data_IF_963896464508
#
_entry.id   IF_963896464508
#
_cell.length_a   1.000
_cell.length_b   1.000
_cell.length_c   1.000
_cell.angle_alpha   90.00
_cell.angle_beta   90.00
_cell.angle_gamma   90.00
#
_symmetry.space_group_name_H-M   'P 1'
#
loop_
_entity.id
_entity.type
_entity.pdbx_description
1 polymer ?
#
# COMPACT_ATOMS: atom_id res chain seq x y z
N UNK A 1 -4.22 -24.64 -17.18
CA UNK A 1 -4.69 -23.03 -17.67
C UNK A 1 -5.18 -22.71 -18.93
N UNK A 2 -6.03 -22.71 -19.77
CA UNK A 2 -6.87 -21.98 -21.08
C UNK A 2 -5.91 -20.80 -20.92
N UNK A 3 -5.19 -20.44 -22.52
CA UNK A 3 -4.51 -19.61 -22.39
C UNK A 3 -5.27 -18.38 -23.01
N UNK A 4 -5.37 -17.05 -22.28
CA UNK A 4 -6.73 -16.19 -23.03
C UNK A 4 -5.38 -15.23 -23.75
N UNK A 5 -5.47 -14.84 -24.97
CA UNK A 5 -4.78 -14.18 -25.41
C UNK A 5 -5.70 -12.78 -25.53
N UNK A 6 -4.92 -11.59 -25.39
CA UNK A 6 -5.61 -10.35 -25.67
C UNK A 6 -5.65 -10.25 -26.96
N UNK A 7 -6.93 -9.39 -27.47
CA UNK A 7 -7.24 -9.11 -28.62
C UNK A 7 -6.32 -8.35 -29.08
N UNK A 8 -6.66 -8.41 -30.53
CA UNK A 8 -5.25 -7.82 -31.52
C UNK A 8 -6.05 -6.29 -31.50
N UNK A 9 -7.17 -6.05 -31.68
CA UNK A 9 -7.36 -4.34 -31.66
C UNK A 9 -7.95 -4.24 -30.50
N UNK A 10 -6.67 -3.81 -29.91
CA UNK A 10 -6.54 -3.01 -28.34
C UNK A 10 -6.50 -1.28 -28.73
N UNK A 11 -7.00 -0.17 -28.18
CA UNK A 11 -6.76 0.86 -28.17
C UNK A 11 -5.29 1.43 -27.95
N UNK A 12 -4.69 2.26 -28.65
CA UNK A 12 -2.92 2.67 -28.28
C UNK A 12 -2.79 3.19 -26.89
N UNK A 13 -4.16 3.82 -26.47
CA UNK A 13 -3.72 4.12 -25.07
C UNK A 13 -3.82 3.40 -23.66
N UNK A 14 -4.61 1.76 -24.19
CA UNK A 14 -4.44 1.02 -23.33
C UNK A 14 -3.18 0.47 -23.27
N UNK A 15 -2.44 0.07 -24.97
CA UNK A 15 -1.02 -0.16 -24.81
C UNK A 15 0.25 0.56 -24.42
N UNK A 16 -0.12 1.98 -23.95
CA UNK A 16 0.86 2.91 -23.78
C UNK A 16 0.70 2.69 -21.87
N UNK A 17 -0.63 2.19 -21.23
CA UNK A 17 -0.32 1.93 -19.93
C UNK A 17 0.18 0.34 -19.54
N UNK A 18 -0.12 -0.38 -20.77
CA UNK A 18 0.39 -1.65 -20.13
C UNK A 18 1.76 -1.58 -20.27
N UNK A 19 2.63 -0.99 -21.27
CA UNK A 19 3.73 -0.33 -21.93
C UNK A 19 4.50 0.38 -20.07
N UNK A 20 4.18 1.46 -19.91
CA UNK A 20 3.99 2.10 -18.67
C UNK A 20 4.15 0.90 -17.44
N UNK A 21 3.47 0.29 -16.88
CA UNK A 21 3.38 -0.79 -16.03
C UNK A 21 4.43 -1.72 -16.16
N UNK A 22 4.41 -2.48 -17.73
CA UNK A 22 5.38 -3.20 -18.01
C UNK A 22 7.06 -2.52 -17.47
N UNK A 23 7.61 -1.54 -17.84
CA UNK A 23 8.43 -0.49 -17.66
C UNK A 23 9.02 -0.16 -15.88
N UNK A 24 7.39 -0.16 -15.13
CA UNK A 24 7.39 -0.36 -13.74
C UNK A 24 7.95 -1.56 -13.08
N UNK A 25 6.74 -2.71 -13.21
CA UNK A 25 7.66 -4.08 -13.47
C UNK A 25 9.13 -4.31 -13.88
N UNK A 26 9.90 -4.39 -14.40
CA UNK A 26 10.66 -3.85 -15.37
C UNK A 26 12.22 -3.20 -14.16
N UNK A 27 11.45 -2.07 -13.99
CA UNK A 27 12.33 -1.60 -12.70
C UNK A 27 12.62 -2.11 -11.52
N UNK A 28 11.36 -2.49 -10.86
CA UNK A 28 11.01 -3.33 -9.64
C UNK A 28 11.83 -4.64 -9.53
N UNK A 29 11.81 -5.37 -10.59
CA UNK A 29 12.55 -6.93 -10.33
C UNK A 29 13.50 -7.10 -11.39
N UNK A 30 14.22 -5.94 -12.42
CA UNK A 30 15.43 -6.83 -13.11
C UNK A 30 16.42 -5.35 -13.26
N UNK A 31 15.74 -4.26 -13.45
CA UNK A 31 16.60 -2.87 -13.60
C UNK A 31 17.76 -2.58 -12.73
N UNK A 32 17.65 -3.46 -11.08
CA UNK A 32 18.86 -3.32 -10.78
C UNK A 32 19.86 -4.30 -10.90
N UNK A 33 19.61 -5.46 -11.63
CA UNK A 33 20.70 -6.61 -12.22
C UNK A 33 21.36 -6.04 -13.71
N UNK A 34 20.73 -5.60 -14.04
CA UNK A 34 20.99 -4.76 -15.34
C UNK A 34 21.88 -3.68 -15.10
N UNK A 35 21.77 -2.93 -14.18
CA UNK A 35 22.61 -1.55 -13.40
C UNK A 35 23.79 -2.16 -12.87
N UNK A 36 23.99 -3.42 -12.00
CA UNK A 36 25.24 -3.68 -11.65
C UNK A 36 25.58 -4.26 -12.52
N UNK A 37 25.35 -5.06 -13.40
CA UNK A 37 25.91 -6.13 -14.63
C UNK A 37 26.60 -4.81 -15.43
N UNK A 38 26.05 -3.65 -16.12
CA UNK A 38 26.64 -2.56 -17.08
C UNK A 38 27.58 -1.87 -15.86
N UNK A 39 27.55 -1.68 -14.48
CA UNK A 39 29.01 -1.15 -13.94
C UNK A 39 30.17 -2.28 -14.18
N UNK A 40 29.49 -3.62 -13.62
CA UNK A 40 30.37 -4.54 -13.73
C UNK A 40 31.25 -4.51 -14.95
N UNK A 41 30.70 -4.54 -16.17
CA UNK A 41 31.14 -4.38 -17.82
C UNK A 41 31.90 -3.31 -17.46
N UNK A 42 31.05 -2.10 -17.20
CA UNK A 42 32.02 -1.14 -17.38
C UNK A 42 33.70 -0.83 -16.62
N UNK A 43 33.35 -1.09 -15.68
CA UNK A 43 34.88 -1.88 -14.88
C UNK A 43 35.82 -2.83 -15.47
N UNK A 44 35.16 -3.63 -16.18
CA UNK A 44 36.26 -4.55 -16.83
C UNK A 44 36.48 -4.20 -18.56
N UNK A 45 35.76 -3.29 -18.67
CA UNK A 45 35.78 -2.40 -20.06
C UNK A 45 37.11 -1.62 -20.15
N UNK A 46 37.90 -0.81 -21.22
CA UNK A 46 38.77 -0.01 -21.94
C UNK A 46 38.61 1.35 -20.79
N UNK A 47 36.98 1.07 -20.41
CA UNK A 47 36.40 2.59 -19.88
C UNK A 47 36.32 2.36 -18.67
N UNK A 48 36.95 1.13 -17.57
CA UNK A 48 37.39 1.12 -16.39
C UNK A 48 37.99 2.50 -15.36
N UNK A 49 38.28 3.19 -15.92
CA UNK A 49 38.16 4.58 -15.24
C UNK A 49 36.99 5.40 -14.79
N UNK A 50 36.46 5.59 -15.90
CA UNK A 50 34.89 5.87 -15.43
C UNK A 50 33.97 5.46 -14.40
N UNK A 51 34.61 3.87 -14.49
CA UNK A 51 33.87 3.24 -13.49
C UNK A 51 34.85 3.11 -12.02
N UNK A 52 35.92 3.41 -11.95
CA UNK A 52 36.48 4.21 -10.59
C UNK A 52 36.03 5.16 -10.34
N UNK A 53 35.84 6.35 -11.04
CA UNK A 53 35.31 7.71 -10.53
C UNK A 53 34.08 7.64 -10.05
N UNK A 54 33.03 7.03 -10.77
CA UNK A 54 31.67 6.58 -10.47
C UNK A 54 32.30 5.56 -8.72
N UNK A 55 32.69 5.16 -8.85
CA UNK A 55 33.34 4.33 -7.48
C UNK A 55 33.39 5.52 -6.23
N UNK A 56 34.18 5.91 -6.84
CA UNK A 56 34.34 7.08 -6.09
C UNK A 56 33.91 8.35 -5.26
N UNK A 57 32.89 8.55 -6.52
CA UNK A 57 31.44 9.31 -6.36
C UNK A 57 30.44 8.74 -5.45
N UNK A 58 30.30 7.29 -5.06
CA UNK A 58 29.58 5.81 -4.60
C UNK A 58 29.72 6.21 -3.03
N UNK A 59 31.09 6.38 -3.29
CA UNK A 59 31.73 6.37 -1.37
C UNK A 59 31.76 7.07 -0.84
N UNK A 60 31.60 8.48 -1.73
CA UNK A 60 31.65 10.04 -1.11
C UNK A 60 29.79 10.32 -0.52
N UNK A 61 29.28 9.91 -1.50
CA UNK A 61 28.09 9.73 -2.06
C UNK A 61 27.37 8.18 -0.79
N UNK A 62 27.69 7.67 -0.17
CA UNK A 62 27.24 6.63 0.87
C UNK A 62 26.17 6.80 1.64
N UNK A 63 26.00 8.04 2.14
CA UNK A 63 24.98 8.20 3.25
C UNK A 63 23.49 8.85 2.66
N UNK A 64 24.20 9.74 1.27
CA UNK A 64 22.75 10.29 1.03
C UNK A 64 21.31 9.67 0.44
N UNK A 65 21.22 8.21 0.59
CA UNK A 65 19.90 7.29 0.87
C UNK A 65 19.06 7.26 2.30
N UNK A 66 20.07 7.90 2.96
CA UNK A 66 19.27 7.76 4.41
C UNK A 66 19.23 9.28 4.94
N UNK A 67 20.27 10.37 4.28
CA UNK A 67 19.67 11.71 4.51
C UNK A 67 18.52 12.17 3.67
N UNK A 68 17.69 11.67 2.88
CA UNK A 68 16.56 12.14 2.30
C UNK A 68 16.87 12.36 0.99
N UNK A 69 17.49 11.38 0.29
CA UNK A 69 17.87 10.75 -1.13
C UNK A 69 17.96 12.36 -1.94
N UNK A 70 17.85 12.21 -3.59
CA UNK A 70 17.69 12.85 -4.60
C UNK A 70 16.68 13.15 -5.05
N UNK A 71 15.39 13.11 -4.72
CA UNK A 71 14.40 13.46 -5.02
C UNK A 71 14.13 14.46 -6.55
N UNK A 72 13.61 14.00 -7.81
CA UNK A 72 13.89 15.03 -8.54
C UNK A 72 12.43 15.22 -9.39
N UNK A 73 11.85 16.00 -9.02
CA UNK A 73 10.34 16.82 -9.69
C UNK A 73 11.00 16.40 -11.33
N UNK A 74 11.15 16.53 -12.20
CA UNK A 74 11.28 16.23 -13.42
C UNK A 74 11.01 14.47 -13.78
N UNK A 75 11.37 13.74 -12.70
CA UNK A 75 11.26 12.25 -13.02
C UNK A 75 10.16 11.67 -12.32
N UNK A 76 9.55 12.41 -11.16
CA UNK A 76 8.50 12.55 -10.76
C UNK A 76 7.06 12.87 -11.55
N UNK A 77 7.23 13.38 -12.34
CA UNK A 77 6.20 14.19 -13.48
C UNK A 77 6.19 13.80 -14.77
N UNK A 78 7.18 12.65 -15.11
CA UNK A 78 6.81 12.03 -16.20
C UNK A 78 5.68 11.11 -16.54
N UNK A 79 5.47 11.78 -18.01
CA UNK A 79 4.10 11.44 -18.55
C UNK A 79 4.00 9.58 -18.41
N UNK A 80 4.85 8.78 -18.55
CA UNK A 80 4.87 7.47 -17.98
C UNK A 80 3.70 7.03 -16.66
N UNK A 81 4.00 7.96 -15.66
CA UNK A 81 3.00 7.83 -14.97
C UNK A 81 1.80 8.09 -14.63
N UNK A 82 1.40 8.78 -15.82
CA UNK A 82 0.24 9.02 -16.08
C UNK A 82 -0.70 7.91 -16.17
N UNK A 83 0.11 7.32 -17.64
CA UNK A 83 -0.70 5.86 -17.98
C UNK A 83 -0.32 4.97 -16.92
N UNK A 84 0.32 4.95 -16.41
CA UNK A 84 0.56 3.97 -15.28
C UNK A 84 -0.83 4.53 -14.06
N UNK A 85 -0.70 5.55 -14.04
CA UNK A 85 -2.10 5.87 -13.08
C UNK A 85 -3.06 5.19 -13.44
N UNK A 86 -3.86 5.47 -14.85
CA UNK A 86 -4.81 4.70 -15.36
C UNK A 86 -4.83 3.63 -15.73
N UNK A 87 -4.00 2.50 -15.20
CA UNK A 87 -3.85 1.61 -15.43
C UNK A 87 -4.50 0.82 -14.50
N UNK A 88 -4.44 1.45 -13.39
CA UNK A 88 -4.66 0.67 -12.11
C UNK A 88 -5.89 1.84 -11.37
N UNK A 89 -6.21 2.90 -12.38
CA UNK A 89 -7.33 3.92 -12.09
C UNK A 89 -6.92 4.35 -10.66
N UNK A 90 -5.96 4.83 -9.97
CA UNK A 90 -5.05 5.08 -9.47
C UNK A 90 -5.75 6.17 -8.61
N UNK A 91 -6.20 6.82 -7.21
CA UNK A 91 -6.87 7.66 -6.36
C UNK A 91 -6.12 7.63 -5.23
N UNK A 92 -5.70 9.41 -5.55
CA UNK A 92 -5.24 9.41 -3.49
C UNK A 92 -6.44 10.01 -3.11
N UNK A 93 -6.63 10.05 -2.29
CA UNK A 93 -8.50 10.69 -1.12
C UNK A 93 -7.09 11.32 -0.08
N UNK A 94 -7.32 12.69 0.04
CA UNK A 94 -7.17 13.92 1.31
C UNK A 94 -8.30 13.44 2.44
N UNK A 95 -8.50 13.35 2.90
CA UNK A 95 -8.93 13.58 4.35
C UNK A 95 -8.87 15.19 5.53
N UNK A 96 -7.94 15.37 5.64
CA UNK A 96 -7.65 16.07 6.76
C UNK A 96 -6.60 16.99 6.07
N UNK A 97 -6.81 18.04 6.31
CA UNK A 97 -5.33 19.17 5.88
C UNK A 97 -4.34 18.78 6.66
N UNK A 98 -3.17 18.81 6.37
CA UNK A 98 -1.93 18.63 7.16
C UNK A 98 -0.82 19.78 7.08
N UNK A 99 -0.42 20.28 8.12
CA UNK A 99 0.57 21.56 8.58
C UNK A 99 1.96 21.22 7.85
N UNK A 100 2.31 21.93 6.98
CA UNK A 100 3.63 21.90 6.36
C UNK A 100 4.58 21.92 6.75
N UNK A 101 4.26 22.90 8.23
CA UNK A 101 5.54 23.11 9.28
C UNK A 101 6.04 21.96 10.30
N UNK A 102 5.34 20.73 10.17
CA UNK A 102 5.79 19.26 10.66
C UNK A 102 5.67 18.44 9.83
N UNK A 103 6.55 17.44 10.72
CA UNK A 103 6.94 16.27 10.08
C UNK A 103 6.15 15.35 10.42
N UNK A 104 6.11 14.27 9.07
CA UNK A 104 4.93 12.94 9.51
C UNK A 104 5.35 11.64 9.09
N UNK A 105 4.82 10.76 9.66
CA UNK A 105 5.26 9.25 9.46
C UNK A 105 3.74 8.58 9.18
N UNK A 106 3.49 8.13 7.46
CA UNK A 106 2.53 7.85 6.84
C UNK A 106 2.55 6.19 7.27
N UNK A 107 1.52 5.71 8.14
CA UNK A 107 1.84 4.03 7.91
C UNK A 107 0.82 3.70 7.10
N UNK A 108 1.46 3.08 5.76
CA UNK A 108 0.99 2.86 4.86
C UNK A 108 0.67 1.06 5.07
N UNK A 109 -0.70 0.99 4.26
CA UNK A 109 -1.17 -0.36 4.74
C UNK A 109 -2.58 -0.48 3.58
N UNK A 110 -2.36 -2.17 3.06
CA UNK A 110 -1.33 -2.88 3.33
C UNK A 110 -0.57 -2.94 2.44
N UNK A 111 0.91 -3.49 2.61
CA UNK A 111 2.06 -3.27 1.75
C UNK A 111 1.37 -4.45 0.51
N UNK A 112 0.38 -5.14 -0.14
CA UNK A 112 0.39 -5.66 -1.15
C UNK A 112 2.00 -6.60 -1.27
N UNK A 113 1.77 -7.00 -2.65
CA UNK A 113 3.31 -7.27 -3.58
C UNK A 113 4.01 -6.85 -3.59
N UNK A 114 4.40 -5.46 -4.43
CA UNK A 114 4.81 -4.48 -5.15
C UNK A 114 4.46 -3.06 -4.99
N UNK A 115 3.07 -2.86 -3.76
CA UNK A 115 2.98 -1.92 -3.46
C UNK A 115 2.72 -0.87 -4.31
N UNK A 116 1.95 -0.94 -5.51
CA UNK A 116 1.59 -0.14 -7.02
C UNK A 116 1.37 1.39 -6.41
N UNK A 117 0.36 0.99 -5.43
CA UNK A 117 -0.02 2.40 -5.19
C UNK A 117 0.61 2.92 -3.84
N UNK A 118 1.54 3.03 -3.07
CA UNK A 118 2.14 3.46 -2.93
C UNK A 118 3.28 4.39 -3.77
N UNK A 119 3.70 3.51 -4.18
CA UNK A 119 4.40 4.06 -5.52
C UNK A 119 3.82 5.01 -6.50
N UNK A 120 2.83 5.09 -6.87
CA UNK A 120 2.23 5.96 -7.96
C UNK A 120 1.69 6.91 -6.92
N UNK A 121 1.04 7.04 -5.40
CA UNK A 121 0.72 7.58 -4.59
C UNK A 121 1.86 9.22 -4.15
N UNK A 122 3.42 8.64 -3.96
CA UNK A 122 4.28 8.89 -2.71
C UNK A 122 5.32 9.20 -3.54
N UNK A 123 5.49 8.19 -4.60
CA UNK A 123 6.80 8.59 -5.40
C UNK A 123 6.64 9.26 -6.95
N UNK A 124 5.43 9.92 -7.19
CA UNK A 124 5.33 10.10 -8.56
C UNK A 124 4.04 11.42 -8.68
N UNK A 125 3.98 12.23 -9.45
CA UNK A 125 3.13 13.38 -9.19
C UNK A 125 1.65 12.96 -9.78
N UNK A 126 1.71 11.78 -10.40
CA UNK A 126 0.47 11.41 -10.90
C UNK A 126 -1.40 11.27 -10.91
N UNK A 127 -1.15 10.85 -9.10
CA UNK A 127 -2.14 11.77 -8.34
C UNK A 127 -2.26 12.54 -7.83
N UNK A 128 -1.37 13.87 -8.33
CA UNK A 128 -1.26 15.14 -7.76
C UNK A 128 -1.00 15.38 -6.29
N UNK A 129 0.17 14.20 -5.72
CA UNK A 129 0.65 14.75 -4.01
C UNK A 129 0.83 16.23 -3.40
N UNK A 130 1.83 17.14 -4.71
CA UNK A 130 2.19 18.36 -3.97
C UNK A 130 0.82 19.29 -4.00
N UNK A 131 -0.25 18.90 -5.17
CA UNK A 131 -1.05 19.44 -5.06
C UNK A 131 -2.07 19.38 -3.93
N UNK A 132 -2.61 17.82 -3.58
CA UNK A 132 -3.19 17.61 -1.96
C UNK A 132 -2.71 18.09 -0.80
N UNK A 133 -1.83 17.59 -0.85
CA UNK A 133 -0.22 18.82 0.42
C UNK A 133 0.61 19.09 -0.21
N UNK A 134 0.12 21.14 -0.22
CA UNK A 134 0.87 21.58 -0.53
C UNK A 134 2.03 21.63 0.29
N UNK A 135 3.41 22.06 0.03
CA UNK A 135 4.50 22.06 1.33
C UNK A 135 4.94 20.64 1.38
N UNK A 136 4.02 19.62 1.23
CA UNK A 136 4.53 18.35 2.01
C UNK A 136 5.81 17.41 1.23
N UNK A 137 6.59 16.79 1.34
CA UNK A 137 7.64 16.21 1.04
C UNK A 137 7.66 14.73 0.94
N UNK A 138 6.92 13.63 0.27
CA UNK A 138 7.00 12.71 0.46
C UNK A 138 8.06 11.90 0.12
N UNK A 139 8.21 10.82 0.74
CA UNK A 139 9.57 10.25 1.11
C UNK A 139 9.40 8.29 1.44
N UNK A 140 9.32 7.16 0.34
CA UNK A 140 8.83 5.97 0.31
C UNK A 140 10.29 5.91 1.16
N UNK A 141 9.80 4.94 1.77
CA UNK A 141 10.95 3.55 2.55
C UNK A 141 10.91 2.75 1.96
N UNK A 142 12.25 2.43 1.32
CA UNK A 142 12.67 1.03 0.83
C UNK A 142 13.60 0.17 1.47
N UNK A 143 13.83 -1.10 1.02
CA UNK A 143 14.91 -1.87 1.68
C UNK A 143 16.00 -1.44 1.72
N UNK A 144 16.90 -1.47 2.17
CA UNK A 144 18.39 -0.79 2.70
C UNK A 144 19.33 -1.43 1.06
N UNK A 145 18.93 -2.36 1.18
CA UNK A 145 20.33 -3.53 0.11
C UNK A 145 19.85 -2.46 -1.44
N UNK A 146 18.67 -2.20 -2.00
CA UNK A 146 18.64 -1.39 -2.95
C UNK A 146 19.45 -0.63 -3.45
N UNK A 147 19.90 0.08 -2.42
CA UNK A 147 20.74 1.75 -2.14
C UNK A 147 22.54 1.73 -2.66
N UNK A 148 22.61 0.30 -2.67
CA UNK A 148 24.17 -0.44 -2.50
C UNK A 148 24.36 -0.46 -4.06
N UNK A 149 23.03 -0.86 -4.93
CA UNK A 149 23.54 -0.89 -6.59
C UNK A 149 23.56 0.03 -6.69
N UNK A 150 24.94 0.39 -7.74
CA UNK A 150 24.96 1.48 -8.38
C UNK A 150 23.97 1.53 -9.78
N UNK A 151 24.10 2.71 -10.31
CA UNK A 151 23.09 3.16 -10.81
C UNK A 151 21.42 2.78 -10.92
N UNK A 152 20.86 1.81 -10.05
CA UNK A 152 19.73 1.81 -9.73
C UNK A 152 19.76 2.69 -8.07
N UNK A 153 20.65 2.83 -7.28
CA UNK A 153 20.27 3.96 -6.07
C UNK A 153 19.96 5.10 -6.54
N UNK A 154 20.54 5.28 -7.45
CA UNK A 154 20.34 7.29 -8.06
C UNK A 154 19.15 7.09 -8.68
N UNK A 155 18.57 6.31 -9.69
CA UNK A 155 16.92 5.91 -10.15
C UNK A 155 16.09 6.04 -9.15
N UNK A 156 16.01 4.81 -8.13
CA UNK A 156 15.30 5.10 -7.32
C UNK A 156 14.94 6.41 -6.51
N UNK A 157 16.03 6.90 -6.09
CA UNK A 157 16.14 8.04 -5.37
C UNK A 157 15.57 9.06 -6.09
N UNK A 158 15.59 9.46 -7.56
CA UNK A 158 14.75 10.43 -8.08
C UNK A 158 13.37 9.95 -8.13
N UNK A 159 12.69 9.27 -7.65
CA UNK A 159 10.92 9.11 -7.25
C UNK A 159 11.32 9.65 -5.74
N UNK A 160 11.93 9.33 -4.78
CA UNK A 160 12.18 10.18 -3.56
C UNK A 160 11.65 8.70 -2.75
N UNK A 161 12.43 7.68 -3.38
CA UNK A 161 12.74 6.49 -2.10
C UNK A 161 13.76 6.62 -1.80
N UNK A 162 13.73 6.09 -0.10
CA UNK A 162 14.90 6.47 0.29
C UNK A 162 14.62 4.95 1.28
N UNK A 163 16.34 5.25 1.92
CA UNK A 163 16.45 3.58 3.47
C UNK A 163 15.61 3.53 4.19
N UNK A 164 14.86 1.93 4.80
CA UNK A 164 14.17 1.89 5.38
C UNK A 164 14.93 1.63 7.08
N UNK A 165 15.96 2.04 7.10
CA UNK A 165 16.79 2.05 8.45
C UNK A 165 16.26 3.73 9.24
N UNK A 166 16.33 3.23 10.21
CA UNK A 166 16.05 3.59 11.23
C UNK A 166 16.63 5.46 11.37
N UNK A 167 17.95 5.43 11.20
CA UNK A 167 18.90 6.69 10.79
C UNK A 167 17.88 7.62 9.71
N UNK A 168 17.85 6.81 8.60
CA UNK A 168 16.63 7.54 7.48
C UNK A 168 15.54 8.31 8.21
N UNK A 169 14.57 7.43 8.58
CA UNK A 169 13.43 7.93 9.17
C UNK A 169 13.75 8.87 10.02
N UNK A 170 14.47 8.60 11.29
CA UNK A 170 15.34 10.02 12.47
C UNK A 170 15.43 10.55 10.93
N UNK A 171 16.31 11.17 10.13
CA UNK A 171 16.77 12.49 9.47
C UNK A 171 15.22 12.60 8.61
N UNK A 172 14.31 12.41 8.42
CA UNK A 172 13.13 12.88 7.45
C UNK A 172 12.24 13.03 8.92
N UNK A 173 12.23 12.67 10.11
CA UNK A 173 11.29 13.03 11.53
C UNK A 173 12.01 14.30 12.08
N UNK A 174 13.25 13.78 12.03
CA UNK A 174 13.59 15.66 12.81
C UNK A 174 13.99 16.82 12.03
N UNK A 175 13.44 16.90 10.75
CA UNK A 175 14.10 17.76 10.03
C UNK A 175 13.72 19.45 10.72
N UNK A 176 14.52 20.58 11.08
CA UNK A 176 13.68 21.50 11.11
C UNK A 176 12.96 21.95 9.65
N UNK A 177 12.20 23.08 10.22
CA UNK A 177 11.38 23.97 8.99
C UNK A 177 9.97 23.09 8.95
N UNK A 178 9.97 21.43 9.05
CA UNK A 178 9.25 20.50 8.77
C UNK A 178 8.99 20.36 7.08
N UNK A 179 7.88 19.50 7.17
CA UNK A 179 7.18 19.25 5.50
C UNK A 179 8.01 18.37 5.01
N UNK A 180 8.24 17.35 5.97
CA UNK A 180 8.62 15.36 5.42
C UNK A 180 7.66 14.82 5.54
N UNK A 181 7.75 14.00 4.69
CA UNK A 181 6.54 12.77 4.77
C UNK A 181 7.45 11.58 4.36
N UNK A 182 7.29 10.55 5.90
CA UNK A 182 8.31 9.34 5.63
C UNK A 182 7.13 8.33 5.34
N UNK A 183 6.74 8.02 4.46
CA UNK A 183 5.99 6.94 4.29
C UNK A 183 6.49 5.30 4.37
N UNK A 184 5.99 4.83 4.99
CA UNK A 184 6.68 3.00 5.27
C UNK A 184 5.33 2.44 5.36
N UNK A 185 5.81 1.18 4.51
CA UNK A 185 4.80 0.27 4.32
C UNK A 185 4.90 -0.93 5.77
N UNK A 186 3.86 -0.42 6.82
CA UNK A 186 4.50 -1.04 8.39
C UNK A 186 3.84 -2.79 8.15
N UNK A 187 3.63 -3.36 7.82
CA UNK A 187 3.73 -4.85 7.50
C UNK A 187 4.78 -5.49 6.60
N UNK A 188 5.49 -4.72 5.72
CA UNK A 188 6.96 -5.08 5.30
C UNK A 188 6.80 -6.44 4.46
N UNK A 189 7.61 -6.97 4.12
CA UNK A 189 7.97 -8.57 3.63
C UNK A 189 7.23 -9.64 4.14
N UNK A 190 6.79 -9.93 5.65
CA UNK A 190 5.53 -10.89 6.12
C UNK A 190 3.86 -10.11 5.66
N UNK A 191 4.12 -9.36 5.83
CA UNK A 191 2.39 -8.80 4.83
C UNK A 191 2.68 -8.59 3.78
N UNK A 192 3.77 -8.59 2.17
CA UNK A 192 3.52 -9.02 1.59
C UNK A 192 3.44 -10.53 1.21
N UNK A 193 3.92 -10.86 1.79
CA UNK A 193 3.75 -13.16 1.66
C UNK A 193 2.45 -13.57 1.70
N UNK A 194 1.48 -12.55 2.24
CA UNK A 194 -0.10 -13.18 2.71
C UNK A 194 -0.61 -12.26 2.19
N UNK A 195 -0.45 -11.50 1.22
CA UNK A 195 -0.90 -10.66 0.31
C UNK A 195 -1.76 -11.78 -0.85
N UNK A 196 -3.58 -11.60 -1.11
CA UNK A 196 -3.80 -12.80 -1.26
C UNK A 196 -5.42 -12.08 -2.23
N UNK A 197 -5.62 -11.89 -3.24
CA UNK A 197 -6.85 -11.21 -3.49
C UNK A 197 -8.48 -11.83 -2.34
N UNK A 198 -9.35 -10.67 -1.85
CA UNK A 198 -10.31 -11.28 -1.18
C UNK A 198 -9.93 -11.00 0.18
N UNK A 199 -8.26 -11.24 0.32
CA UNK A 199 -8.22 -11.32 1.71
C UNK A 199 -7.57 -10.05 2.11
N UNK A 200 -7.13 -9.18 3.55
CA UNK A 200 -6.68 -8.49 4.10
C UNK A 200 -5.94 -8.64 5.19
N UNK A 201 -4.75 -9.24 5.31
CA UNK A 201 -4.46 -9.64 6.54
C UNK A 201 -3.22 -8.46 7.01
N UNK A 202 -2.90 -8.07 7.83
CA UNK A 202 -2.22 -6.80 8.36
C UNK A 202 -1.52 -6.77 9.54
N UNK A 203 -0.05 -6.97 9.45
CA UNK A 203 0.86 -7.05 10.31
C UNK A 203 1.12 -6.11 11.02
N UNK A 204 0.43 -5.32 12.53
CA UNK A 204 0.68 -4.18 13.04
C UNK A 204 0.86 -4.36 14.10
N UNK A 205 0.35 -5.21 14.77
CA UNK A 205 0.24 -5.51 16.37
C UNK A 205 1.77 -5.44 16.89
N UNK A 206 2.96 -6.12 16.09
CA UNK A 206 4.32 -6.43 16.98
C UNK A 206 5.35 -5.16 16.22
N UNK A 207 4.29 -4.44 15.29
CA UNK A 207 5.09 -3.65 14.32
C UNK A 207 5.51 -1.92 15.07
N UNK A 208 5.57 -1.45 16.58
CA UNK A 208 5.48 -0.70 17.13
C UNK A 208 7.03 0.28 17.05
N UNK A 209 7.72 0.03 16.33
CA UNK A 209 8.93 0.99 15.52
C UNK A 209 8.99 2.14 15.27
N UNK A 210 7.98 2.26 14.12
CA UNK A 210 7.51 3.69 13.76
C UNK A 210 6.72 4.54 14.38
N UNK A 211 5.93 4.25 15.32
CA UNK A 211 5.40 4.92 16.83
C UNK A 211 6.54 5.63 17.39
N UNK A 212 7.52 4.43 18.08
CA UNK A 212 8.72 4.92 18.67
C UNK A 212 9.46 5.80 17.91
N UNK A 213 9.96 6.22 16.89
CA UNK A 213 10.31 7.15 16.13
C UNK A 213 9.71 8.21 15.84
N UNK A 214 7.96 8.47 15.91
CA UNK A 214 6.96 9.33 15.78
C UNK A 214 6.95 10.19 17.49
N UNK A 215 7.19 9.37 18.23
CA UNK A 215 6.97 10.22 19.61
C UNK A 215 8.72 10.91 20.14
N UNK A 216 9.62 9.65 19.83
CA UNK A 216 11.27 10.16 19.53
C UNK A 216 11.60 11.77 19.07
N UNK A 217 10.88 11.96 17.92
CA UNK A 217 10.92 13.38 16.95
C UNK A 217 10.33 14.24 16.69
N UNK A 218 9.10 13.85 17.67
CA UNK A 218 7.94 14.65 17.66
C UNK A 218 7.13 14.61 16.01
N UNK A 219 7.37 13.57 15.39
CA UNK A 219 6.80 13.70 13.76
C UNK A 219 4.97 12.71 14.32
N UNK A 220 4.30 13.36 13.33
CA UNK A 220 3.08 13.31 13.90
C UNK A 220 2.85 11.73 12.51
N UNK A 221 2.09 10.65 13.57
CA UNK A 221 1.69 9.70 12.79
C UNK A 221 0.24 9.93 12.00
N UNK A 222 0.04 9.13 10.82
CA UNK A 222 -0.85 9.16 10.01
C UNK A 222 -1.00 7.86 9.23
N UNK A 223 -1.97 7.31 9.52
CA UNK A 223 -2.07 6.09 9.10
C UNK A 223 -2.72 6.31 7.58
N UNK A 224 -2.34 5.41 6.58
CA UNK A 224 -2.89 5.57 5.26
C UNK A 224 -3.35 4.08 4.94
N UNK A 225 -4.60 4.06 4.17
CA UNK A 225 -4.97 2.59 3.33
C UNK A 225 -5.48 2.78 2.04
N UNK A 226 -4.48 1.64 1.63
CA UNK A 226 -4.62 1.41 0.07
C UNK A 226 -5.91 0.59 0.22
N UNK A 227 -6.97 0.33 -0.87
CA UNK A 227 -7.66 -0.32 -1.00
C UNK A 227 -7.56 -0.89 -3.12
N UNK A 228 -6.97 -2.57 -2.70
CA UNK A 228 -6.96 -2.78 -4.17
C UNK A 228 -5.52 -3.46 -4.61
N UNK A 229 -4.51 -3.15 -3.28
CA UNK A 229 -3.04 -3.62 -3.07
C UNK A 229 -3.17 -4.99 -3.30
N UNK A 230 -4.00 -5.66 -2.56
CA UNK A 230 -4.04 -6.80 -3.04
C UNK A 230 -4.17 -7.78 -3.49
N UNK A 231 -5.73 -7.36 -4.59
CA UNK A 231 -5.93 -7.42 -6.09
C UNK A 231 -5.20 -7.69 -6.58
N UNK A 232 -3.49 -7.03 -6.88
CA UNK A 232 -2.98 -6.96 -8.13
C UNK A 232 -2.11 -8.24 -8.47
N UNK A 233 -2.08 -9.29 -7.84
CA UNK A 233 -1.71 -10.64 -7.52
C UNK A 233 -2.28 -11.53 -7.22
N UNK A 234 -2.17 -12.81 -8.03
CA UNK A 234 -2.06 -14.38 -7.40
C UNK A 234 -1.17 -14.66 -6.72
N UNK A 235 -1.13 -15.16 -5.47
CA UNK A 235 0.01 -15.60 -4.81
C UNK A 235 -0.04 -17.22 -4.71
N UNK A 236 0.83 -17.91 -5.26
CA UNK A 236 0.76 -19.47 -4.65
C UNK A 236 0.71 -19.56 -3.57
N UNK A 237 -0.51 -20.54 -2.81
CA UNK A 237 -0.85 -20.86 -1.47
C UNK A 237 0.49 -21.77 -1.15
N UNK A 238 0.79 -20.54 0.30
CA UNK A 238 1.92 -21.29 1.06
C UNK A 238 1.12 -20.80 2.59
N UNK A 239 0.15 -21.89 3.17
CA UNK A 239 -0.05 -22.02 4.35
C UNK A 239 1.00 -22.14 5.29
N UNK A 240 0.99 -21.48 6.86
CA UNK A 240 2.00 -21.56 7.45
C UNK A 240 2.68 -23.07 7.95
N UNK A 241 3.57 -23.13 8.02
CA UNK A 241 4.15 -24.76 8.17
C UNK A 241 4.63 -25.27 6.96
N UNK A 242 4.12 -24.59 6.02
CA UNK A 242 4.47 -25.22 4.57
C UNK A 242 5.93 -25.43 4.04
N UNK A 243 6.35 -26.53 3.13
CA UNK A 243 7.84 -26.36 2.75
C UNK A 243 8.02 -24.92 2.13
N UNK A 244 7.35 -24.64 1.16
CA UNK A 244 7.55 -23.31 0.44
C UNK A 244 7.42 -22.13 1.84
N UNK A 245 6.69 -21.76 2.67
CA UNK A 245 6.73 -21.12 3.73
C UNK A 245 8.03 -20.98 4.42
N UNK A 246 7.88 -22.42 4.97
CA UNK A 246 9.47 -22.52 5.56
C UNK A 246 10.52 -21.81 4.77
N UNK A 247 11.12 -21.95 3.89
CA UNK A 247 11.67 -21.71 2.85
C UNK A 247 11.68 -20.15 2.42
N UNK A 248 10.72 -19.45 2.14
CA UNK A 248 10.78 -17.88 2.04
C UNK A 248 10.95 -17.39 3.32
N UNK A 249 10.25 -17.96 4.52
CA UNK A 249 10.91 -17.15 6.06
C UNK A 249 12.44 -17.69 6.18
N UNK A 250 12.93 -18.42 5.66
CA UNK A 250 14.24 -18.82 6.00
C UNK A 250 15.29 -17.88 5.04
N UNK A 251 14.76 -17.36 3.49
CA UNK A 251 15.68 -16.57 3.08
C UNK A 251 15.13 -15.01 3.48
N UNK A 252 13.79 -14.63 3.55
CA UNK A 252 13.49 -13.63 4.22
C UNK A 252 14.47 -13.49 5.55
N UNK A 253 14.88 -13.94 6.14
CA UNK A 253 15.79 -13.84 7.51
C UNK A 253 17.51 -13.44 7.22
N UNK A 254 17.71 -13.97 6.14
CA UNK A 254 19.17 -14.14 5.85
C UNK A 254 18.73 -12.57 4.60
N UNK A 255 18.38 -12.50 3.98
CA UNK A 255 18.36 -11.53 3.21
C UNK A 255 17.71 -10.39 3.43
N UNK A 256 16.62 -10.07 4.29
CA UNK A 256 15.50 -9.24 4.70
C UNK A 256 14.65 -8.99 3.55
N UNK A 257 14.29 -9.96 2.22
CA UNK A 257 13.91 -10.08 1.01
C UNK A 257 12.65 -10.69 1.28
N UNK A 258 11.51 -10.63 1.04
CA UNK A 258 10.69 -11.66 0.75
C UNK A 258 10.55 -11.87 -0.34
N UNK A 259 10.88 -13.36 -0.88
CA UNK A 259 10.21 -13.91 -2.14
C UNK A 259 8.53 -14.43 -2.42
N UNK A 260 7.98 -13.84 -3.19
CA UNK A 260 6.80 -14.15 -2.89
C UNK A 260 6.63 -14.96 -4.42
N UNK A 261 6.24 -15.84 -4.23
CA UNK A 261 5.68 -16.62 -5.55
C UNK A 261 4.21 -16.12 -6.13
N UNK A 262 4.66 -15.10 -7.04
CA UNK A 262 2.92 -14.42 -7.61
C UNK A 262 3.09 -14.53 -9.29
N UNK A 263 1.70 -14.75 -9.59
CA UNK A 263 1.48 -14.21 -11.08
C UNK A 263 0.14 -13.56 -10.90
N UNK A 264 0.24 -13.07 -12.44
CA UNK A 264 -1.12 -12.23 -12.47
C UNK A 264 -1.13 -12.37 -13.48
N UNK A 265 -0.85 -11.50 -14.88
CA UNK A 265 -0.89 -11.45 -16.70
C UNK A 265 -0.26 -11.55 -17.24
N UNK A 266 0.13 -11.70 -18.44
CA UNK A 266 1.28 -11.26 -19.87
C UNK A 266 0.74 -10.05 -20.23
N UNK A 267 1.98 -9.92 -21.11
CA UNK A 267 1.92 -8.42 -22.31
C UNK A 267 0.72 -8.87 -23.09
N UNK A 268 0.90 -10.18 -24.08
CA UNK A 268 0.00 -10.57 -24.69
C UNK A 268 -0.76 -11.89 -24.27
N UNK A 269 -1.18 -12.11 -23.50
CA UNK A 269 -2.14 -12.86 -23.18
C UNK A 269 -2.65 -12.87 -21.45
N UNK A 270 -3.45 -13.08 -20.85
CA UNK A 270 -4.32 -12.73 -19.34
C UNK A 270 -4.16 -13.72 -18.37
N UNK A 271 -3.68 -15.28 -18.69
CA UNK A 271 -3.51 -16.22 -18.12
C UNK A 271 -2.94 -16.19 -17.07
N UNK A 272 -1.51 -15.87 -17.40
CA UNK A 272 -0.34 -16.15 -16.48
C UNK A 272 1.24 -15.04 -17.25
N UNK A 273 1.88 -14.31 -15.55
CA UNK A 273 2.53 -13.74 -16.29
C UNK A 273 2.87 -12.68 -15.18
N UNK A 274 4.17 -11.33 -14.80
CA UNK A 274 4.46 -10.84 -14.01
C UNK A 274 3.68 -9.22 -14.19
N UNK A 275 2.62 -9.19 -14.97
CA UNK A 275 1.89 -7.91 -15.10
C UNK A 275 1.13 -7.83 -14.15
N UNK A 276 0.91 -7.20 -13.39
CA UNK A 276 -0.11 -6.89 -12.32
C UNK A 276 -1.93 -6.53 -12.96
N UNK A 277 -2.38 -7.30 -12.33
CA UNK A 277 -3.64 -7.26 -12.92
C UNK A 277 -4.51 -5.56 -12.58
N UNK A 278 -5.68 -5.34 -13.47
CA UNK A 278 -6.15 -3.49 -13.67
C UNK A 278 -7.07 -3.97 -12.94
N UNK A 279 -6.97 -3.47 -11.67
CA UNK A 279 -7.84 -3.19 -10.88
C UNK A 279 -7.63 -2.01 -10.13
N UNK A 280 -8.90 -1.36 -9.48
CA UNK A 280 -8.96 0.13 -8.89
C UNK A 280 -7.95 0.40 -7.73
N UNK A 281 -7.17 1.02 -7.32
CA UNK A 281 -6.76 1.19 -5.94
C UNK A 281 -6.86 2.90 -5.98
N UNK A 282 -7.51 3.06 -4.54
CA UNK A 282 -7.62 3.91 -3.93
C UNK A 282 -7.26 3.83 -2.54
N UNK A 283 -6.04 4.91 -2.51
CA UNK A 283 -5.45 5.38 -1.05
C UNK A 283 -6.33 6.45 -0.52
N UNK A 284 -6.21 6.19 0.93
CA UNK A 284 -6.32 7.15 2.02
C UNK A 284 -6.23 7.54 2.69
N UNK A 285 -5.55 8.71 3.07
CA UNK A 285 -4.69 9.49 3.70
C UNK A 285 -6.01 9.62 5.27
N UNK A 286 -5.83 9.32 6.40
CA UNK A 286 -7.10 8.99 7.46
C UNK A 286 -6.39 9.66 8.74
N UNK A 287 -6.98 10.56 9.35
CA UNK A 287 -6.54 11.53 10.47
C UNK A 287 -6.81 10.63 11.90
N UNK A 288 -5.98 10.77 12.51
CA UNK A 288 -5.23 10.28 13.47
C UNK A 288 -6.56 10.04 14.67
N UNK A 289 -7.51 10.76 14.56
CA UNK A 289 -8.60 10.77 15.76
C UNK A 289 -9.76 9.85 14.94
N UNK A 290 -9.96 10.13 13.80
CA UNK A 290 -11.23 9.08 13.23
C UNK A 290 -10.37 7.32 13.64
N UNK A 291 -9.04 7.21 14.05
CA UNK A 291 -8.53 5.47 14.53
C UNK A 291 -8.03 5.30 15.57
N UNK A 292 -8.99 6.52 16.64
CA UNK A 292 -9.57 6.19 17.63
C UNK A 292 -10.97 5.36 17.96
N UNK A 293 -11.81 5.71 16.76
CA UNK A 293 -12.69 5.19 16.65
C UNK A 293 -12.32 3.65 16.53
N UNK A 294 -11.76 3.31 15.68
CA UNK A 294 -11.43 1.98 15.31
C UNK A 294 -10.31 1.14 16.08
N UNK A 295 -9.49 2.13 17.17
CA UNK A 295 -8.45 1.09 18.31
C UNK A 295 -9.28 1.33 19.78
N UNK A 296 -10.73 2.26 19.74
CA UNK A 296 -11.18 2.53 21.00
C UNK A 296 -12.28 1.35 21.11
N UNK A 297 -13.03 1.36 19.89
CA UNK A 297 -13.88 -0.78 20.05
C UNK A 297 -13.42 -1.79 20.27
N UNK A 298 -11.75 -1.54 19.84
CA UNK A 298 -11.03 -3.10 20.25
C UNK A 298 -10.82 -2.56 21.70
N UNK A 299 -10.66 -1.90 22.63
CA UNK A 299 -10.58 -2.26 23.83
C UNK A 299 -12.09 -2.22 24.84
N UNK A 300 -13.21 -1.99 24.04
CA UNK A 300 -14.43 -2.57 24.60
C UNK A 300 -14.59 -3.79 24.35
N UNK A 301 -14.09 -4.42 22.90
CA UNK A 301 -14.68 -5.88 22.77
C UNK A 301 -13.69 -7.18 23.62
N UNK A 302 -13.00 -6.95 25.48
CA UNK A 302 -12.16 -7.56 25.90
C UNK A 302 -13.36 -8.50 26.41
N UNK A 303 -14.60 -8.36 26.11
CA UNK A 303 -15.38 -9.25 26.53
C UNK A 303 -15.76 -10.14 25.37
N UNK A 304 -15.68 -11.65 25.29
CA UNK A 304 -16.19 -12.31 24.22
C UNK A 304 -17.42 -12.16 23.53
N UNK A 305 -17.55 -11.35 22.56
CA UNK A 305 -18.73 -11.40 21.35
C UNK A 305 -18.18 -11.11 20.46
N UNK A 306 -17.88 -11.60 19.24
CA UNK A 306 -17.64 -11.78 17.47
C UNK A 306 -18.72 -10.54 17.52
N UNK A 307 -18.19 -9.75 16.63
CA UNK A 307 -19.27 -8.93 15.79
C UNK A 307 -17.71 -8.33 14.91
N UNK A 308 -18.40 -8.68 13.13
CA UNK A 308 -18.17 -9.17 12.13
C UNK A 308 -18.23 -7.32 12.02
N UNK A 309 -17.07 -6.70 11.17
CA UNK A 309 -17.13 -5.19 10.69
C UNK A 309 -17.56 -5.10 9.18
N UNK A 310 -18.56 -4.74 8.68
CA UNK A 310 -18.88 -4.51 7.18
C UNK A 310 -18.95 -3.27 6.67
N UNK A 311 -17.82 -2.79 5.41
CA UNK A 311 -18.06 -1.34 4.96
C UNK A 311 -19.00 -1.99 3.70
N UNK A 312 -19.99 -1.40 3.76
CA UNK A 312 -20.75 -2.04 2.87
C UNK A 312 -20.77 -0.58 1.25
N UNK A 313 -20.42 0.11 1.15
CA UNK A 313 -20.10 1.30 0.70
C UNK A 313 -19.49 2.59 0.72
N UNK A 314 -18.46 3.01 -0.18
CA UNK A 314 -17.88 4.60 -0.25
C UNK A 314 -18.38 5.14 -1.30
N UNK A 315 -19.65 6.15 -0.98
CA UNK A 315 -20.25 7.01 -2.39
C UNK A 315 -19.47 7.93 -2.33
N UNK A 316 -19.03 8.88 -3.09
CA UNK A 316 -18.33 10.28 -3.49
C UNK A 316 -18.65 11.54 -3.04
N UNK A 317 -20.09 11.18 -2.07
CA UNK A 317 -20.45 12.47 -0.97
C UNK A 317 -21.47 12.16 -0.13
N UNK A 318 -20.39 12.35 1.00
CA UNK A 318 -20.93 12.04 2.51
C UNK A 318 -20.45 10.75 2.80
N UNK A 319 -19.63 10.59 3.81
CA UNK A 319 -19.40 8.96 4.53
C UNK A 319 -20.77 9.65 5.78
N UNK A 320 -21.36 8.46 5.65
CA UNK A 320 -22.81 8.42 6.57
C UNK A 320 -22.52 6.63 6.92
N UNK A 321 -21.95 6.85 8.26
CA UNK A 321 -22.10 5.14 9.23
C UNK A 321 -23.48 5.27 9.39
N UNK A 322 -24.24 4.40 9.18
CA UNK A 322 -25.14 3.79 9.78
C UNK A 322 -24.43 2.71 10.68
N UNK A 323 -24.90 2.52 11.77
CA UNK A 323 -24.77 1.55 12.93
C UNK A 323 -26.05 0.75 12.64
N UNK A 324 -25.91 -0.58 12.39
CA UNK A 324 -26.94 -1.26 12.19
C UNK A 324 -26.89 -2.31 13.66
N UNK A 325 -27.06 -2.11 14.85
CA UNK A 325 -27.20 -3.06 15.96
C UNK A 325 -28.70 -3.88 15.94
N UNK A 326 -28.12 -4.84 15.33
CA UNK A 326 -29.23 -5.93 16.14
C UNK A 326 -29.08 -6.37 17.49
N UNK A 327 -30.36 -6.32 17.58
CA UNK A 327 -31.03 -6.97 19.23
C UNK A 327 -30.89 -7.97 19.04
N UNK A 328 -30.19 -8.35 20.16
CA UNK A 328 -30.30 -9.89 20.68
C UNK A 328 -31.35 -10.05 22.14
N UNK A 329 -32.54 -10.83 21.81
CA UNK A 329 -33.24 -10.65 23.12
C UNK A 329 -32.92 -11.10 24.26
N UNK A 330 -32.83 -10.13 24.96
CA UNK A 330 -33.29 -10.16 26.72
C UNK A 330 -34.19 -11.63 27.24
N UNK A 331 -33.85 -12.29 28.11
CA UNK A 331 -35.11 -12.59 28.47
C UNK A 331 -35.55 -11.98 29.61
N UNK A 332 -36.91 -12.41 30.01
CA UNK A 332 -37.10 -11.92 31.23
C UNK A 332 -37.62 -11.39 32.41
N UNK A 333 -37.77 -10.43 33.09
CA UNK A 333 -38.54 -11.19 34.28
C UNK A 333 -39.88 -10.95 34.85
N UNK A 334 -40.57 -11.24 35.51
CA UNK A 334 -42.07 -11.04 35.75
C UNK A 334 -42.42 -9.66 36.57
N UNK A 335 -43.47 -9.11 36.47
CA UNK A 335 -44.62 -8.32 37.04
C UNK A 335 -45.51 -7.07 36.65
N UNK A 336 -46.58 -7.56 36.66
CA UNK A 336 -47.56 -7.14 36.96
C UNK A 336 -48.30 -5.46 36.07
N UNK A 337 -49.54 -6.17 35.73
CA UNK A 337 -50.50 -5.41 35.69
C UNK A 337 -50.96 -3.62 35.71
N UNK A 338 -51.27 -3.68 34.29
CA UNK A 338 -52.68 -2.59 34.14
C UNK A 338 -52.82 -1.68 32.65
N UNK A 339 -53.76 -2.27 31.70
CA UNK A 339 -54.43 -0.92 30.93
C UNK A 339 -55.13 -0.15 31.16
N UNK A 340 -55.55 0.97 30.24
CA UNK A 340 -56.26 0.65 28.86
C UNK A 340 -55.84 2.37 27.97
N UNK A 341 -56.28 1.70 27.00
CA UNK A 341 -56.80 2.38 25.72
C UNK A 341 -55.83 2.89 24.53
N UNK A 342 -56.62 2.92 23.33
CA UNK A 342 -56.23 2.76 21.37
C UNK A 342 -56.62 4.30 21.02
N UNK A 343 -56.21 4.29 19.70
CA UNK A 343 -55.84 3.55 18.74
C UNK A 343 -54.76 3.73 17.39
N UNK A 344 -54.35 3.59 17.00
CA UNK A 344 -53.14 3.52 15.39
C UNK A 344 -53.65 4.59 14.40
N UNK A 345 -52.80 4.90 13.84
CA UNK A 345 -52.68 4.80 12.27
C UNK A 345 -51.14 4.07 11.61
N UNK A 346 -51.26 3.11 10.91
CA UNK A 346 -50.65 2.54 10.24
C UNK A 346 -50.64 3.11 8.90
N UNK A 347 -49.09 3.58 8.35
CA UNK A 347 -49.47 3.56 6.82
C UNK A 347 -48.61 1.92 6.20
N UNK A 348 -49.01 0.86 5.76
CA UNK A 348 -48.13 -0.26 5.23
C UNK A 348 -47.40 0.36 4.05
N UNK A 349 -46.10 -0.11 3.57
CA UNK A 349 -45.80 -0.55 2.48
C UNK A 349 -45.55 -1.86 2.28
N UNK A 350 -46.21 -2.91 1.12
CA UNK A 350 -45.86 -4.05 1.40
C UNK A 350 -44.26 -4.40 0.87
N UNK A 351 -43.59 -5.24 0.66
CA UNK A 351 -42.61 -6.32 0.40
C UNK A 351 -43.53 -7.04 0.05
N UNK A 352 -42.85 -7.39 -2.02
CA UNK A 352 -43.02 -8.24 -2.34
C UNK A 352 -41.36 -8.81 -2.42
N UNK A 353 -41.40 -10.08 -1.78
CA UNK A 353 -40.34 -11.02 -2.15
C UNK A 353 -40.37 -11.50 -3.72
N UNK A 354 -38.87 -11.16 -3.62
CA UNK A 354 -38.15 -12.30 -4.70
C UNK A 354 -36.96 -12.69 -4.86
N UNK A 355 -36.86 -13.98 -4.77
CA UNK A 355 -35.77 -15.13 -4.25
C UNK A 355 -35.14 -14.95 -5.71
N UNK A 356 -33.24 -14.79 -5.71
CA UNK A 356 -33.00 -15.64 -6.90
C UNK A 356 -31.18 -15.42 -6.52
N UNK A 357 -29.96 -15.81 -6.27
CA UNK A 357 -28.74 -15.95 -6.67
C UNK A 357 -28.32 -14.40 -6.77
N UNK A 358 -27.30 -14.41 -5.50
CA UNK A 358 -26.07 -15.10 -5.28
C UNK A 358 -24.78 -15.17 -5.71
N UNK A 359 -24.06 -13.76 -5.36
CA UNK A 359 -22.31 -13.72 -5.55
C UNK A 359 -22.17 -12.84 -4.25
N UNK A 360 -22.15 -12.67 -3.53
CA UNK A 360 -21.38 -11.75 -2.55
C UNK A 360 -19.59 -12.04 -1.95
N UNK A 361 -18.99 -11.43 -2.52
CA UNK A 361 -17.65 -11.75 -2.21
C UNK A 361 -17.41 -11.20 -1.03
N UNK A 362 -17.08 -12.04 -0.02
CA UNK A 362 -17.01 -11.33 1.08
C UNK A 362 -15.62 -11.32 1.67
N UNK A 363 -15.42 -9.93 1.50
CA UNK A 363 -13.77 -9.57 1.86
C UNK A 363 -13.35 -10.19 3.36
N UNK A 364 -12.49 -11.11 4.02
CA UNK A 364 -12.08 -11.20 5.25
C UNK A 364 -11.38 -10.11 5.38
N UNK A 365 -11.68 -9.96 6.77
CA UNK A 365 -10.68 -8.60 7.21
C UNK A 365 -10.09 -9.55 8.53
N UNK A 366 -8.53 -9.53 8.60
CA UNK A 366 -8.05 -10.03 9.97
C UNK A 366 -6.74 -9.21 9.91
N UNK A 367 -6.60 -8.39 11.53
CA UNK A 367 -5.53 -8.45 11.98
C UNK A 367 -4.77 -9.50 12.88
N UNK A 368 -3.35 -9.29 12.63
CA UNK A 368 -2.26 -10.27 13.06
C UNK A 368 -1.35 -9.37 14.20
#
# INVERSE_FOLDING_TARGET
MKVEFAPLNIPLRRRLQTAATLQWVFSFLALAQCCLAAFVLLALSDWWIVALLYAGWLWLDWDTPTCGGRRSQWVRSWSVWDFFKDYFPLTLVKTVDLDPKKNYIFGFHPHGVLVAGAFGNFCTEATGFSRLFPGLRSHLLMLPFWFRVPLFRDYIMCGGLVSSCKSSLSHLASRPGGGNVAVIAVGGAPEALDARPGALTLQVLNRKGFIKMALKHGAQLVPVFSFGENELFDQMENPSGSPLRKLQNGLQSIMGVAMPLFHARGVFQYSFGLIPYRKPIHTVVILQSVCACLCVCERMSGGKKRSGFQITSVTSDRVVLTVLQSAAASCSPQGSSSQPTTPSLKRKYISHDAFGHGVGSSSRFRVV
#
